data_IF_901693066712
#
_entry.id   IF_901693066712
#
_cell.length_a   1.000
_cell.length_b   1.000
_cell.length_c   1.000
_cell.angle_alpha   90.00
_cell.angle_beta   90.00
_cell.angle_gamma   90.00
#
_symmetry.space_group_name_H-M   'P 1'
#
loop_
_entity.id
_entity.type
_entity.pdbx_description
1 polymer ?
#
# COMPACT_ATOMS: atom_id res chain seq x y z
N UNK A 1 29.13 -12.59 15.13
CA UNK A 1 28.31 -11.10 15.23
C UNK A 1 28.17 -10.67 13.94
N UNK A 2 26.99 -10.49 13.90
CA UNK A 2 26.31 -9.69 12.10
C UNK A 2 27.12 -9.14 11.84
N UNK A 3 27.89 -8.56 10.54
CA UNK A 3 27.92 -7.50 10.36
C UNK A 3 27.13 -6.14 10.37
N UNK A 4 27.39 -4.56 10.93
CA UNK A 4 26.96 -3.78 10.71
C UNK A 4 26.50 -3.06 9.24
N UNK A 5 25.38 -3.08 9.00
CA UNK A 5 24.50 -2.84 8.16
C UNK A 5 25.17 -1.48 7.17
N UNK A 6 25.57 -1.67 6.22
CA UNK A 6 25.64 -0.89 4.89
C UNK A 6 24.40 0.28 4.60
N UNK A 7 24.88 1.39 5.16
CA UNK A 7 24.06 2.28 3.88
C UNK A 7 24.50 2.41 2.77
N UNK A 8 22.96 2.30 1.81
CA UNK A 8 23.38 2.45 0.50
C UNK A 8 22.63 3.94 -0.19
N UNK A 9 21.60 4.41 0.23
CA UNK A 9 21.04 5.96 0.11
C UNK A 9 20.67 6.05 1.26
N UNK A 10 20.54 7.37 1.20
CA UNK A 10 19.81 8.27 2.68
C UNK A 10 19.87 9.28 2.30
N UNK A 11 18.45 10.22 2.54
CA UNK A 11 18.04 11.85 3.02
C UNK A 11 17.05 11.78 3.61
N UNK A 12 17.46 12.74 3.96
CA UNK A 12 16.01 13.96 4.52
C UNK A 12 15.10 14.57 3.64
N UNK A 13 13.70 14.19 4.19
CA UNK A 13 12.58 14.50 3.77
C UNK A 13 11.53 15.12 4.80
N UNK A 14 10.72 16.50 4.48
CA UNK A 14 10.24 17.19 5.17
C UNK A 14 9.17 16.18 6.37
N UNK A 15 9.06 15.14 6.17
CA UNK A 15 8.34 13.68 7.14
C UNK A 15 9.56 13.16 7.68
N UNK A 16 11.08 13.09 7.71
CA UNK A 16 11.83 12.27 8.59
C UNK A 16 12.76 11.56 7.65
N UNK A 17 14.01 11.37 7.90
CA UNK A 17 14.75 10.24 7.06
C UNK A 17 14.05 9.25 6.61
N UNK A 18 14.65 9.29 5.02
CA UNK A 18 14.74 8.11 4.52
C UNK A 18 16.07 7.52 3.98
N UNK A 19 16.19 6.11 4.70
CA UNK A 19 17.38 4.99 4.26
C UNK A 19 17.10 3.86 3.74
N UNK A 20 18.27 3.26 2.92
CA UNK A 20 17.96 2.11 2.41
C UNK A 20 19.34 1.27 2.76
N UNK A 21 19.42 0.46 3.43
CA UNK A 21 20.20 -0.61 4.25
C UNK A 21 20.60 -1.81 3.95
N UNK A 22 22.15 -2.47 3.83
CA UNK A 22 22.28 -3.56 3.60
C UNK A 22 22.34 -4.13 4.95
N UNK A 23 22.09 -5.63 5.18
CA UNK A 23 23.02 -6.41 5.67
C UNK A 23 22.76 -8.07 5.71
N UNK A 24 24.31 -8.64 5.52
CA UNK A 24 23.79 -10.10 5.22
C UNK A 24 23.08 -10.18 4.06
N UNK A 25 23.40 -9.16 3.10
CA UNK A 25 22.41 -9.90 1.97
C UNK A 25 20.94 -9.06 2.03
N UNK A 26 20.24 -8.98 3.07
CA UNK A 26 18.96 -8.34 3.68
C UNK A 26 18.64 -7.28 3.04
N UNK A 27 18.43 -6.61 2.71
CA UNK A 27 17.87 -4.96 2.15
C UNK A 27 16.62 -4.43 3.05
N UNK A 28 16.78 -3.34 3.43
CA UNK A 28 16.17 -2.72 4.56
C UNK A 28 15.72 -1.30 4.38
N UNK A 29 14.66 -0.92 4.41
CA UNK A 29 13.96 0.49 4.47
C UNK A 29 13.88 0.96 5.76
N UNK A 30 14.17 2.03 5.82
CA UNK A 30 14.40 2.70 7.33
C UNK A 30 13.80 4.13 7.19
N UNK A 31 12.30 4.47 8.04
CA UNK A 31 11.75 5.79 7.89
C UNK A 31 11.73 6.15 9.31
N UNK A 32 12.21 7.44 9.06
CA UNK A 32 12.51 8.41 10.40
C UNK A 32 12.89 6.98 11.58
N UNK A 33 14.06 6.90 11.45
CA UNK A 33 14.69 5.94 12.39
C UNK A 33 14.09 4.38 12.56
N UNK A 34 12.73 4.68 12.28
CA UNK A 34 11.68 3.25 12.18
C UNK A 34 11.84 2.26 11.06
N UNK A 35 11.85 1.33 11.68
CA UNK A 35 12.12 0.22 10.78
C UNK A 35 10.82 0.12 9.95
N UNK A 36 10.96 0.07 9.04
CA UNK A 36 9.44 0.05 8.04
C UNK A 36 9.30 -1.27 7.43
N UNK A 37 10.50 -1.77 6.86
CA UNK A 37 10.27 -2.99 6.26
C UNK A 37 11.75 -3.76 5.45
N UNK A 38 11.92 -5.27 5.37
CA UNK A 38 12.82 -5.80 4.43
C UNK A 38 12.95 -6.51 3.37
N UNK A 39 13.83 -7.49 3.28
CA UNK A 39 13.86 -8.59 2.15
C UNK A 39 13.32 -9.66 2.79
N UNK A 40 13.32 -9.86 4.24
CA UNK A 40 13.04 -11.35 4.62
C UNK A 40 12.17 -12.10 4.28
N UNK A 41 10.84 -11.34 4.76
CA UNK A 41 9.53 -11.79 4.25
C UNK A 41 8.62 -11.04 3.53
N UNK A 42 8.47 -10.74 2.20
CA UNK A 42 7.43 -10.28 1.83
C UNK A 42 6.34 -10.46 1.21
N UNK A 43 5.93 -12.09 1.70
CA UNK A 43 4.76 -12.78 1.77
C UNK A 43 3.50 -11.51 1.89
N UNK A 44 3.38 -10.69 2.50
CA UNK A 44 2.30 -10.21 3.34
C UNK A 44 1.93 -9.12 1.87
N UNK A 45 2.71 -8.02 1.56
CA UNK A 45 3.03 -7.70 0.49
C UNK A 45 2.35 -8.48 -0.91
N UNK A 46 2.83 -9.38 -1.13
CA UNK A 46 1.94 -10.64 -2.00
C UNK A 46 0.87 -10.78 -2.14
N UNK A 47 0.28 -10.97 -1.05
CA UNK A 47 -0.83 -11.44 -0.71
C UNK A 47 -2.32 -10.12 -0.11
N UNK A 48 -1.80 -9.20 -0.27
CA UNK A 48 -2.44 -8.11 -0.17
C UNK A 48 -3.03 -7.61 -1.77
N UNK A 49 -1.92 -7.73 -2.82
CA UNK A 49 -2.14 -7.76 -4.13
C UNK A 49 -2.89 -9.34 -4.53
N UNK A 50 -2.51 -10.29 -3.91
CA UNK A 50 -3.06 -11.22 -4.89
C UNK A 50 -3.96 -11.93 -4.34
N UNK A 51 -4.56 -11.22 -3.25
CA UNK A 51 -6.08 -11.61 -2.63
C UNK A 51 -7.07 -10.38 -2.88
N UNK A 52 -6.60 -9.01 -3.36
CA UNK A 52 -7.51 -8.37 -3.50
C UNK A 52 -7.71 -8.23 -5.47
N UNK A 53 -6.61 -8.90 -5.92
CA UNK A 53 -6.96 -9.25 -7.25
C UNK A 53 -7.50 -10.28 -7.79
N UNK A 54 -7.85 -11.30 -6.76
CA UNK A 54 -8.68 -12.90 -6.39
C UNK A 54 -10.29 -12.17 -6.56
N UNK A 55 -10.65 -10.95 -5.83
CA UNK A 55 -11.73 -10.49 -5.28
C UNK A 55 -12.61 -9.55 -6.44
N UNK A 56 -11.79 -9.03 -7.41
CA UNK A 56 -12.00 -7.92 -8.46
C UNK A 56 -11.64 -8.56 -9.97
N UNK A 57 -13.27 -8.88 -10.62
CA UNK A 57 -13.23 -9.23 -11.93
C UNK A 57 -12.03 -8.95 -13.28
N UNK A 58 -12.33 -7.61 -13.04
CA UNK A 58 -11.28 -6.87 -14.19
C UNK A 58 -11.09 -6.04 -13.53
N UNK A 59 -9.85 -6.00 -12.55
CA UNK A 59 -8.75 -4.79 -12.13
C UNK A 59 -7.86 -4.30 -12.69
N UNK A 60 -8.31 -3.45 -14.01
CA UNK A 60 -7.80 -2.74 -15.54
C UNK A 60 -6.95 -1.85 -14.27
N UNK A 61 -7.60 -0.95 -13.82
CA UNK A 61 -6.72 0.54 -12.97
C UNK A 61 -6.78 0.05 -11.35
N UNK A 62 -5.38 0.29 -11.31
CA UNK A 62 -4.82 0.04 -9.67
C UNK A 62 -4.00 0.63 -9.25
N UNK A 63 -4.48 1.36 -8.20
CA UNK A 63 -3.86 2.68 -6.98
C UNK A 63 -3.03 1.70 -6.06
N UNK A 64 -1.83 1.60 -6.13
CA UNK A 64 -1.07 1.40 -4.72
C UNK A 64 -0.69 2.67 -3.96
N UNK A 65 -0.71 2.99 -2.55
CA UNK A 65 -0.53 3.80 -1.97
C UNK A 65 0.81 3.42 -1.44
N UNK A 66 2.00 3.73 -1.28
CA UNK A 66 2.76 3.54 -0.90
C UNK A 66 3.68 2.73 -1.50
N UNK A 67 5.32 2.87 -1.55
CA UNK A 67 6.23 2.03 -2.63
C UNK A 67 7.08 0.64 -1.94
N UNK A 68 7.58 1.55 -0.88
CA UNK A 68 7.73 0.31 0.38
C UNK A 68 9.47 -0.28 -0.77
N UNK A 69 9.39 -1.51 -0.56
CA UNK A 69 10.26 -1.88 -1.58
C UNK A 69 9.60 -2.35 -3.12
N UNK A 70 8.77 -2.12 -2.91
CA UNK A 70 7.87 -2.32 -4.71
C UNK A 70 7.46 -3.87 -4.70
N UNK A 71 6.94 -4.64 -3.95
CA UNK A 71 6.73 -5.99 -3.61
C UNK A 71 5.46 -5.87 -3.89
N UNK A 72 4.44 -5.23 -3.22
CA UNK A 72 3.02 -4.87 -3.42
C UNK A 72 2.86 -4.79 -5.29
N UNK A 73 3.40 -3.62 -5.31
CA UNK A 73 3.73 -3.12 -7.04
C UNK A 73 4.16 -4.47 -7.91
N UNK A 74 4.96 -4.80 -7.69
CA UNK A 74 4.93 -6.37 -8.72
C UNK A 74 4.55 -6.94 -8.31
N UNK A 75 3.84 -7.71 -7.29
CA UNK A 75 2.73 -8.74 -7.50
C UNK A 75 1.79 -7.91 -8.40
N UNK A 76 1.04 -7.06 -8.00
CA UNK A 76 0.02 -6.08 -8.90
C UNK A 76 0.34 -6.52 -10.36
N UNK A 77 1.46 -6.33 -10.86
CA UNK A 77 1.62 -6.13 -12.80
C UNK A 77 2.19 -7.40 -12.40
N UNK A 78 2.46 -8.51 -12.24
CA UNK A 78 2.17 -10.23 -12.83
C UNK A 78 0.50 -10.82 -13.15
N UNK A 79 -0.60 -9.58 -12.67
CA UNK A 79 -1.94 -10.17 -13.06
C UNK A 79 -1.89 -9.46 -14.70
N UNK A 80 -2.08 -10.59 -15.74
CA UNK A 80 -2.39 -10.13 -16.94
C UNK A 80 -3.56 -9.17 -17.17
N UNK A 81 -4.60 -9.47 -16.04
CA UNK A 81 -6.10 -8.31 -16.55
C UNK A 81 -5.53 -6.75 -15.95
N UNK A 82 -4.46 -6.55 -15.25
CA UNK A 82 -3.96 -5.26 -14.99
C UNK A 82 -3.33 -4.61 -16.02
N UNK A 83 -4.00 -2.97 -16.11
CA UNK A 83 -3.44 -2.43 -17.41
C UNK A 83 -2.82 -1.15 -17.04
N UNK A 84 -2.75 -0.91 -16.09
CA UNK A 84 -2.25 0.65 -15.09
C UNK A 84 -2.30 0.33 -13.44
N UNK A 85 -0.72 0.68 -13.51
CA UNK A 85 -0.89 1.01 -12.04
C UNK A 85 -0.09 2.33 -11.85
N UNK A 86 -0.82 3.24 -10.81
CA UNK A 86 -0.38 4.19 -10.27
C UNK A 86 0.11 4.05 -8.71
N UNK A 87 1.16 3.95 -8.98
CA UNK A 87 2.03 3.94 -7.63
C UNK A 87 2.36 5.06 -6.97
N UNK A 88 2.32 5.42 -5.57
CA UNK A 88 1.74 6.91 -4.76
C UNK A 88 2.36 7.04 -3.51
N UNK A 89 3.88 7.97 -3.35
CA UNK A 89 4.47 7.88 -2.54
C UNK A 89 4.88 8.95 -2.17
N UNK A 90 5.05 8.95 -0.52
CA UNK A 90 5.16 10.45 0.19
C UNK A 90 6.80 10.94 0.01
N UNK A 91 7.63 9.70 -0.31
CA UNK A 91 9.20 10.07 0.20
C UNK A 91 9.83 10.09 -1.39
N UNK A 92 10.13 11.49 -1.74
CA UNK A 92 10.61 11.56 -3.21
C UNK A 92 11.83 11.00 -3.52
N UNK A 93 12.89 10.79 -2.12
CA UNK A 93 13.97 10.14 -2.22
C UNK A 93 13.67 8.31 -2.96
N UNK A 94 12.71 7.60 -2.12
CA UNK A 94 12.46 6.30 -2.23
C UNK A 94 11.97 6.52 -4.07
N UNK A 95 11.10 7.42 -4.86
CA UNK A 95 10.40 7.01 -5.95
C UNK A 95 12.11 7.28 -6.69
N UNK A 96 12.74 8.30 -6.13
CA UNK A 96 14.11 8.80 -7.63
C UNK A 96 15.02 7.81 -7.45
N UNK A 97 15.25 7.19 -5.99
CA UNK A 97 15.98 5.72 -6.41
C UNK A 97 15.68 4.60 -7.16
N UNK A 98 14.04 3.98 -7.25
CA UNK A 98 13.54 2.83 -7.94
C UNK A 98 13.68 3.39 -9.45
N UNK A 99 13.36 4.72 -9.90
CA UNK A 99 13.65 5.42 -10.95
C UNK A 99 15.37 4.50 -11.51
N UNK A 100 16.15 5.12 -10.44
CA UNK A 100 17.45 5.22 -10.40
C UNK A 100 18.20 3.90 -10.42
N UNK A 101 17.40 2.99 -10.20
CA UNK A 101 17.82 1.45 -9.80
C UNK A 101 18.94 1.22 -8.86
N UNK A 102 18.61 2.38 -7.99
CA UNK A 102 19.75 2.18 -7.09
C UNK A 102 19.81 0.57 -5.79
N UNK A 103 18.85 0.07 -6.08
CA UNK A 103 18.95 -1.16 -5.65
C UNK A 103 17.81 -2.34 -6.88
N UNK A 104 18.44 -3.30 -6.84
CA UNK A 104 17.48 -4.47 -7.80
C UNK A 104 15.70 -4.16 -7.55
N UNK A 105 15.62 -4.61 -5.63
CA UNK A 105 14.25 -4.67 -5.47
C UNK A 105 13.20 -3.58 -6.07
N UNK A 106 13.84 -2.57 -6.36
CA UNK A 106 13.02 -1.60 -6.43
C UNK A 106 13.45 -0.80 -8.15
N UNK A 107 14.29 -1.40 -8.58
CA UNK A 107 14.23 -1.31 -9.94
C UNK A 107 13.37 -1.42 -11.02
N UNK A 108 12.98 -1.14 -11.86
CA UNK A 108 12.46 -1.52 -13.39
C UNK A 108 10.92 -1.46 -13.07
N UNK A 109 10.42 -1.03 -12.00
CA UNK A 109 8.79 -0.89 -11.66
C UNK A 109 8.42 0.21 -12.37
N UNK A 110 9.03 1.09 -12.88
CA UNK A 110 8.10 2.06 -14.07
C UNK A 110 8.16 1.42 -15.11
N UNK A 111 6.80 2.14 -15.77
CA UNK A 111 7.44 1.58 -17.46
C UNK A 111 5.94 1.47 -17.95
N UNK A 112 5.46 0.93 -19.09
CA UNK A 112 4.23 1.13 -19.97
C UNK A 112 2.78 0.85 -18.82
N UNK A 113 3.16 0.10 -18.06
CA UNK A 113 1.93 -0.05 -17.54
C UNK A 113 2.02 0.08 -15.73
N UNK A 114 2.68 1.10 -15.40
CA UNK A 114 2.91 1.24 -14.25
C UNK A 114 3.79 2.87 -14.22
N UNK A 115 3.65 3.88 -13.31
CA UNK A 115 3.99 4.87 -12.92
C UNK A 115 3.78 5.15 -11.79
N UNK A 116 5.04 6.18 -11.22
CA UNK A 116 5.15 6.73 -10.23
C UNK A 116 4.99 7.83 -10.08
N UNK A 117 4.44 8.50 -8.75
CA UNK A 117 3.48 9.42 -8.33
C UNK A 117 4.49 10.01 -7.17
N UNK A 118 5.12 11.26 -6.99
CA UNK A 118 5.75 11.85 -5.77
C UNK A 118 4.39 12.62 -4.80
N UNK A 119 3.66 12.00 -4.11
CA UNK A 119 2.54 12.63 -3.79
C UNK A 119 1.93 12.19 -2.10
N UNK A 120 1.01 12.69 -1.60
CA UNK A 120 -0.09 12.84 -0.89
C UNK A 120 -0.33 11.52 -0.87
N UNK A 121 -1.44 10.14 -0.77
CA UNK A 121 -2.19 9.43 -1.34
C UNK A 121 -3.28 9.89 -0.88
N UNK A 122 -3.45 10.60 0.84
CA UNK A 122 -4.45 11.20 1.41
C UNK A 122 -5.12 11.92 0.54
N UNK A 123 -4.34 13.03 -0.07
CA UNK A 123 -4.62 14.01 -1.02
C UNK A 123 -5.19 13.04 -1.96
N UNK A 124 -4.63 12.15 -2.72
CA UNK A 124 -4.92 11.47 -3.99
C UNK A 124 -6.39 10.75 -3.73
N UNK A 125 -6.65 10.57 -2.53
CA UNK A 125 -8.03 9.78 -2.36
C UNK A 125 -9.04 10.75 -1.95
N UNK A 126 -8.65 11.65 -1.63
CA UNK A 126 -9.31 13.07 -1.34
C UNK A 126 -10.03 13.81 -3.10
N UNK A 127 -9.32 13.54 -3.86
CA UNK A 127 -9.25 13.85 -5.10
C UNK A 127 -8.65 15.27 -5.31
N UNK A 128 -7.77 15.84 -4.63
CA UNK A 128 -7.09 17.00 -4.21
C UNK A 128 -6.27 17.23 -5.22
N UNK A 129 -5.44 16.15 -4.76
CA UNK A 129 -4.09 16.00 -5.78
C UNK A 129 -3.82 14.59 -7.02
N UNK A 130 -2.80 14.64 -7.83
CA UNK A 130 -2.63 13.62 -9.15
C UNK A 130 -2.38 12.54 -8.85
N UNK A 131 -2.01 11.40 -8.88
CA UNK A 131 -2.76 10.90 -9.94
C UNK A 131 -4.34 10.79 -9.34
N UNK A 132 -5.26 10.64 -10.60
CA UNK A 132 -6.78 11.09 -10.58
C UNK A 132 -7.08 9.67 -10.99
N UNK A 133 -8.22 9.34 -10.31
CA UNK A 133 -9.27 8.00 -10.62
C UNK A 133 -9.97 8.49 -11.80
N UNK A 134 -11.13 7.45 -11.61
CA UNK A 134 -11.40 5.76 -10.74
C UNK A 134 -10.23 5.26 -11.21
N UNK A 135 -10.35 4.08 -10.29
CA UNK A 135 -9.51 3.06 -9.69
C UNK A 135 -10.25 1.86 -9.84
N UNK A 136 -10.15 0.60 -9.91
CA UNK A 136 -11.18 -0.74 -9.86
C UNK A 136 -10.44 -1.27 -8.94
N UNK A 137 -9.00 -0.80 -8.20
CA UNK A 137 -8.65 -1.50 -7.23
C UNK A 137 -7.54 -0.65 -6.52
N UNK A 138 -7.71 -0.15 -5.04
CA UNK A 138 -6.96 0.64 -4.24
C UNK A 138 -6.43 -0.13 -3.50
N UNK A 139 -4.92 -0.58 -2.94
CA UNK A 139 -4.14 -0.64 -2.24
C UNK A 139 -3.46 0.49 -1.19
N UNK A 140 -3.90 0.16 0.06
CA UNK A 140 -2.72 0.87 1.36
C UNK A 140 -2.16 0.23 1.49
N UNK A 141 -0.90 0.14 1.42
CA UNK A 141 0.38 -0.37 1.83
C UNK A 141 0.90 0.60 2.49
N UNK A 142 0.49 1.67 3.20
CA UNK A 142 1.40 2.37 3.40
C UNK A 142 2.25 2.77 4.77
N UNK A 143 2.01 1.91 6.03
CA UNK A 143 2.40 1.93 7.31
C UNK A 143 1.98 0.36 7.69
N UNK A 144 2.12 0.82 8.85
CA UNK A 144 1.95 -0.71 9.79
C UNK A 144 0.31 -0.58 10.26
N UNK A 145 -0.23 0.27 9.55
CA UNK A 145 -1.63 0.17 10.15
C UNK A 145 -1.85 1.27 11.38
N UNK A 146 -3.49 1.34 11.23
CA UNK A 146 -3.56 2.79 12.36
C UNK A 146 -3.19 2.39 13.52
N UNK A 147 -2.72 1.57 14.19
CA UNK A 147 -2.29 1.12 15.93
C UNK A 147 -0.46 1.31 16.05
N UNK A 148 0.11 1.14 14.56
CA UNK A 148 1.56 1.43 14.81
C UNK A 148 1.89 2.50 13.25
N UNK A 149 2.11 3.56 13.58
CA UNK A 149 2.19 4.45 12.49
C UNK A 149 3.35 4.84 12.31
N UNK A 150 4.07 4.34 11.40
CA UNK A 150 5.51 5.15 10.70
C UNK A 150 5.58 7.27 10.40
N UNK A 151 4.43 7.23 10.49
CA UNK A 151 4.34 9.01 10.37
C UNK A 151 2.68 9.21 11.48
N UNK A 152 3.13 9.93 12.00
CA UNK A 152 2.13 10.35 12.67
C UNK A 152 0.66 10.78 11.64
N UNK A 153 1.01 11.79 10.79
CA UNK A 153 -0.40 12.40 10.05
C UNK A 153 -0.91 11.17 9.15
N UNK A 154 -0.38 10.36 9.38
CA UNK A 154 -0.92 8.74 8.72
C UNK A 154 -2.26 8.29 8.97
N UNK A 155 -2.94 8.92 10.53
CA UNK A 155 -3.53 8.40 11.51
C UNK A 155 -5.11 8.84 10.67
N UNK A 156 -5.11 10.07 10.25
CA UNK A 156 -6.21 10.48 8.75
C UNK A 156 -6.28 9.55 8.21
N UNK A 157 -5.83 8.72 7.36
CA UNK A 157 -6.23 7.56 6.10
C UNK A 157 -7.26 6.52 6.71
N UNK A 158 -7.10 6.10 8.18
CA UNK A 158 -7.52 4.90 8.88
C UNK A 158 -8.81 5.93 9.32
N UNK A 159 -9.35 6.95 9.11
CA UNK A 159 -10.12 7.65 9.57
C UNK A 159 -11.96 7.36 8.87
N UNK A 160 -12.97 7.45 9.29
CA UNK A 160 -14.14 7.31 8.52
C UNK A 160 -14.15 8.79 7.13
N UNK A 161 -13.44 9.82 7.50
CA UNK A 161 -13.70 11.01 6.58
C UNK A 161 -12.60 10.55 5.23
N UNK A 162 -11.88 10.01 5.64
CA UNK A 162 -10.77 9.76 4.50
C UNK A 162 -10.81 7.89 3.75
N UNK A 163 -11.83 7.39 4.31
CA UNK A 163 -12.03 6.12 3.61
C UNK A 163 -13.42 6.37 2.81
N UNK A 164 -14.28 7.15 3.40
CA UNK A 164 -15.72 7.64 2.43
C UNK A 164 -15.03 8.39 1.08
N UNK A 165 -14.12 9.03 1.36
CA UNK A 165 -13.22 9.37 0.23
C UNK A 165 -12.25 8.75 -0.46
N UNK A 166 -11.87 7.64 -0.31
CA UNK A 166 -11.26 6.70 -0.56
C UNK A 166 -12.29 5.90 -1.60
N UNK A 167 -13.54 5.42 -1.31
CA UNK A 167 -14.88 5.25 -2.14
C UNK A 167 -15.41 5.91 -3.04
N UNK A 168 -15.10 7.40 -3.37
CA UNK A 168 -15.40 8.34 -3.96
C UNK A 168 -14.39 7.71 -5.06
N UNK A 169 -13.08 7.81 -5.01
CA UNK A 169 -12.42 7.48 -6.08
C UNK A 169 -12.12 5.80 -6.70
N UNK A 170 -12.97 5.22 -6.17
CA UNK A 170 -12.97 3.68 -6.90
C UNK A 170 -14.26 3.45 -8.11
N UNK A 171 -13.92 2.86 -8.82
CA UNK A 171 -14.84 2.87 -10.42
C UNK A 171 -16.16 2.26 -9.64
N UNK A 172 -17.15 2.08 -9.77
CA UNK A 172 -18.33 1.59 -9.75
C UNK A 172 -17.65 0.04 -9.71
N UNK A 173 -18.49 -0.67 -8.48
CA UNK A 173 -18.11 -2.31 -7.89
C UNK A 173 -16.46 -2.26 -7.92
N UNK A 174 -15.74 -1.25 -7.65
CA UNK A 174 -14.50 -1.30 -7.50
C UNK A 174 -14.16 -1.84 -5.80
N UNK A 175 -13.12 -2.33 -5.37
CA UNK A 175 -12.53 -2.58 -4.02
C UNK A 175 -11.23 -1.81 -3.50
N UNK A 176 -11.54 -1.43 -2.36
CA UNK A 176 -10.36 -1.30 -1.17
C UNK A 176 -9.80 -1.76 -0.64
N UNK A 177 -8.37 -2.33 -0.53
CA UNK A 177 -7.94 -3.17 0.44
C UNK A 177 -6.59 -2.27 1.50
N UNK A 178 -6.83 -2.23 2.78
CA UNK A 178 -5.89 -1.98 3.66
C UNK A 178 -5.16 -2.74 4.22
N UNK A 179 -3.91 -2.84 4.01
CA UNK A 179 -2.75 -4.10 4.84
C UNK A 179 -2.66 -3.21 6.27
N UNK A 180 -2.45 -3.83 7.19
CA UNK A 180 -2.30 -3.05 9.10
C UNK A 180 -1.55 -5.09 9.14
N UNK A 181 -0.49 -4.44 9.72
CA UNK A 181 0.51 -5.05 10.47
C UNK A 181 0.29 -6.67 12.13
N UNK A 182 -1.11 -5.38 12.45
CA UNK A 182 -1.88 -6.21 13.28
C UNK A 182 -3.04 -6.21 13.18
N UNK A 183 -3.76 -7.46 13.79
CA UNK A 183 -5.68 -6.89 13.93
C UNK A 183 -5.94 -5.14 14.48
N UNK A 184 -6.44 -4.07 13.74
CA UNK A 184 -7.07 -3.32 13.80
C UNK A 184 -8.65 -2.82 13.86
N UNK A 185 -9.54 -3.55 15.23
CA UNK A 185 -11.05 -3.33 14.77
C UNK A 185 -11.73 -2.13 14.80
N UNK A 186 -11.10 -1.39 15.20
CA UNK A 186 -11.41 0.65 14.86
C UNK A 186 -11.62 0.72 13.46
N UNK A 187 -10.62 0.22 12.64
CA UNK A 187 -9.99 0.59 11.04
C UNK A 187 -11.82 -0.37 10.36
N UNK A 188 -11.56 -2.14 10.98
CA UNK A 188 -12.93 -1.90 10.34
C UNK A 188 -14.34 -1.56 10.79
N UNK A 189 -14.22 -1.13 11.75
CA UNK A 189 -15.53 0.06 12.13
C UNK A 189 -15.77 1.20 11.68
N UNK A 190 -14.65 1.86 10.92
CA UNK A 190 -14.75 3.18 10.18
C UNK A 190 -15.28 2.58 8.98
N UNK A 191 -14.56 1.47 8.36
CA UNK A 191 -15.12 0.92 7.00
C UNK A 191 -16.11 0.36 7.10
N UNK A 192 -17.06 -0.16 7.87
CA UNK A 192 -18.29 -0.52 8.48
C UNK A 192 -18.84 0.44 8.25
N UNK A 193 -19.25 2.05 8.76
CA UNK A 193 -19.57 3.13 9.19
C UNK A 193 -19.95 3.72 8.09
N UNK A 194 -18.88 3.74 7.15
CA UNK A 194 -18.43 4.55 5.64
C UNK A 194 -19.28 3.73 4.24
N UNK A 195 -19.67 2.27 4.67
CA UNK A 195 -20.18 1.39 3.70
C UNK A 195 -21.48 2.14 3.46
N UNK A 196 -21.99 2.14 2.11
CA UNK A 196 -23.27 2.40 1.75
C UNK A 196 -24.21 1.10 1.74
N UNK A 197 -25.69 1.53 1.57
CA UNK A 197 -26.64 0.13 0.99
C UNK A 197 -26.21 -1.07 -0.16
N UNK A 198 -25.90 -1.90 0.26
CA UNK A 198 -25.35 -3.31 -0.80
C UNK A 198 -23.95 -3.13 -0.68
N UNK A 199 -22.71 -2.27 -0.39
CA UNK A 199 -21.57 -2.55 0.34
C UNK A 199 -21.49 -3.28 1.71
N UNK A 200 -19.72 -3.95 1.56
CA UNK A 200 -19.54 -4.70 2.90
C UNK A 200 -18.19 -4.54 2.74
N UNK A 201 -17.96 -3.87 4.57
CA UNK A 201 -16.62 -4.12 4.72
C UNK A 201 -16.21 -5.51 5.65
N UNK A 202 -14.52 -5.75 5.02
CA UNK A 202 -14.45 -7.49 5.37
C UNK A 202 -12.87 -7.20 6.22
N UNK A 203 -12.87 -7.78 7.06
CA UNK A 203 -11.24 -8.52 7.94
C UNK A 203 -10.93 -9.54 7.28
N UNK A 204 -10.01 -10.07 6.55
CA UNK A 204 -9.02 -11.41 7.02
C UNK A 204 -7.86 -11.18 7.22
N UNK A 205 -8.08 -12.10 8.46
CA UNK A 205 -6.27 -12.36 9.53
C UNK A 205 -5.49 -13.25 8.26
N UNK A 206 -4.57 -13.07 8.43
CA UNK A 206 -3.37 -13.37 7.91
C UNK A 206 -2.47 -13.85 8.63
N UNK A 207 -2.34 -15.21 9.32
CA UNK A 207 -1.60 -15.53 10.33
C UNK A 207 0.43 -16.13 9.39
N UNK A 208 0.94 -15.68 9.83
CA UNK A 208 2.59 -15.38 9.34
C UNK A 208 3.50 -15.69 10.50
N UNK A 209 4.39 -16.20 10.19
CA UNK A 209 5.89 -17.01 11.02
C UNK A 209 6.83 -16.09 10.68
N UNK A 210 6.70 -15.56 11.60
CA UNK A 210 8.20 -14.77 11.45
C UNK A 210 9.16 -14.18 12.41
N UNK A 211 10.57 -14.61 12.29
CA UNK A 211 11.42 -14.79 13.63
C UNK A 211 11.49 -15.74 14.64
N UNK A 212 11.10 -17.08 14.33
CA UNK A 212 9.96 -17.67 15.71
C UNK A 212 8.80 -17.39 15.93
N UNK A 213 7.91 -16.18 15.84
CA UNK A 213 7.05 -15.89 16.41
C UNK A 213 6.10 -16.32 15.46
N UNK A 214 4.76 -16.19 15.85
CA UNK A 214 3.65 -16.15 15.07
C UNK A 214 2.62 -14.80 15.21
N UNK A 215 2.58 -14.20 14.10
CA UNK A 215 2.22 -12.66 13.77
C UNK A 215 0.85 -12.54 13.00
N UNK A 216 0.14 -12.19 13.56
CA UNK A 216 -1.46 -12.01 13.05
C UNK A 216 -1.67 -10.76 12.03
N UNK A 217 -1.17 -10.86 11.21
CA UNK A 217 -1.48 -9.46 9.76
C UNK A 217 -2.88 -9.38 9.53
N UNK A 218 -3.49 -8.29 8.99
CA UNK A 218 -4.93 -8.19 8.52
C UNK A 218 -4.90 -7.48 7.39
N UNK A 219 -5.71 -7.81 6.61
CA UNK A 219 -6.19 -7.17 5.44
C UNK A 219 -7.58 -6.63 5.79
N UNK A 220 -8.16 -5.49 5.73
CA UNK A 220 -9.35 -4.86 5.48
C UNK A 220 -9.73 -4.12 4.22
N UNK A 221 -10.94 -4.18 4.36
CA UNK A 221 -11.43 -3.70 2.73
C UNK A 221 -13.16 -3.86 2.61
N UNK A 222 -12.93 -2.82 1.50
CA UNK A 222 -14.50 -2.67 1.04
C UNK A 222 -14.60 -2.78 -0.17
N UNK A 223 -15.83 -3.11 -0.56
CA UNK A 223 -16.40 -3.08 -1.98
C UNK A 223 -17.30 -1.82 -2.22
N UNK A 224 -17.26 -0.95 -3.20
CA UNK A 224 -18.10 0.05 -3.61
C UNK A 224 -19.09 -0.90 -4.59
N UNK A 225 -20.84 -0.26 -4.41
CA UNK A 225 -21.63 -0.89 -4.87
C UNK A 225 -21.32 -0.81 -6.58
N UNK A 226 -21.50 -1.55 -7.58
CA UNK A 226 -22.21 -1.64 -8.78
C UNK A 226 -22.54 -0.48 -9.12
N UNK A 227 -22.98 0.09 -10.35
CA UNK A 227 -23.55 1.34 -10.90
C UNK A 227 -24.80 0.76 -11.07
N UNK A 228 -26.11 1.19 -10.56
CA UNK A 228 -27.37 0.57 -10.14
C UNK A 228 -27.62 0.95 -11.80
N UNK A 229 -28.07 -0.98 -12.26
CA UNK A 229 -28.16 -0.60 -14.28
C UNK A 229 -29.00 -0.05 -14.37
N UNK A 230 -28.78 1.10 -15.14
CA UNK A 230 -29.95 1.09 -15.89
C UNK A 230 -30.86 0.14 -17.01
N UNK A 231 -31.71 -0.09 -16.51
CA UNK A 231 -32.51 -1.15 -16.98
C UNK A 231 -32.45 -1.00 -18.60
#
# INVERSE_FOLDING_TARGET
MSEPPVTLAREDTPSGEVALRRRDGVLELVVDGAFAMDTVDTSTEVLLATEALRRHRAPARVLVGGLGLGFTTRAVLEDPRVRHVDVVELAEPLVRWARGGVVDELAGLEGPCCALHVADVADVLRGSGPPNGPWDVVLLDVDNGPDFLVHAGNAALYEADSLARAREVLAPGGLLVVWSSHRAPRLLAALQEVAGPGEAAREVVLPVHRDGRDLDYALYSFARAPAAGGG
#
